data_IF_063617892932
#
_entry.id   IF_063617892932
#
_cell.length_a   1.000
_cell.length_b   1.000
_cell.length_c   1.000
_cell.angle_alpha   90.00
_cell.angle_beta   90.00
_cell.angle_gamma   90.00
#
_symmetry.space_group_name_H-M   'P 1'
#
loop_
_entity.id
_entity.type
_entity.pdbx_description
1 polymer ?
#
# COMPACT_ATOMS: atom_id res chain seq x y z
N UNK A 1 -20.92 -20.00 -3.87
CA UNK A 1 -21.05 -18.30 -3.91
C UNK A 1 -22.04 -17.38 -4.68
N UNK A 2 -22.60 -16.30 -4.13
CA UNK A 2 -23.09 -15.27 -5.10
C UNK A 2 -22.70 -14.57 -5.74
N UNK A 3 -22.98 -14.46 -6.96
CA UNK A 3 -22.32 -13.34 -7.65
C UNK A 3 -23.34 -11.93 -8.17
N UNK A 4 -22.72 -10.67 -7.96
CA UNK A 4 -23.70 -9.94 -9.62
C UNK A 4 -22.86 -9.53 -10.30
N UNK A 5 -22.90 -9.58 -11.61
CA UNK A 5 -22.45 -9.01 -12.74
C UNK A 5 -22.55 -7.64 -12.75
N UNK A 6 -20.78 -7.17 -12.92
CA UNK A 6 -20.90 -5.97 -13.31
C UNK A 6 -20.34 -5.48 -15.11
N UNK A 7 -20.43 -6.22 -15.98
CA UNK A 7 -19.97 -6.18 -17.16
C UNK A 7 -21.79 -5.90 -17.77
N UNK A 8 -21.50 -4.86 -18.95
CA UNK A 8 -22.33 -4.20 -19.57
C UNK A 8 -23.49 -5.61 -20.03
N UNK A 9 -23.23 -6.59 -20.85
CA UNK A 9 -24.16 -7.59 -21.31
C UNK A 9 -25.33 -8.38 -20.06
N UNK A 10 -24.89 -8.31 -19.05
CA UNK A 10 -25.32 -9.09 -17.87
C UNK A 10 -25.56 -8.05 -16.23
N UNK A 11 -25.48 -6.87 -16.87
CA UNK A 11 -25.34 -6.14 -15.22
C UNK A 11 -26.58 -6.38 -14.41
N UNK A 12 -26.27 -6.35 -13.40
CA UNK A 12 -27.53 -6.57 -12.13
C UNK A 12 -28.10 -8.02 -11.86
N UNK A 13 -27.44 -8.97 -12.82
CA UNK A 13 -27.59 -10.65 -12.97
C UNK A 13 -27.20 -11.21 -11.64
N UNK A 14 -27.60 -12.16 -10.71
CA UNK A 14 -27.63 -12.53 -9.87
C UNK A 14 -27.35 -14.06 -10.26
N UNK A 15 -25.83 -14.73 -10.01
CA UNK A 15 -25.95 -15.97 -10.07
C UNK A 15 -25.26 -16.83 -9.08
N UNK A 16 -25.57 -17.77 -8.45
CA UNK A 16 -25.44 -18.81 -7.44
C UNK A 16 -23.66 -19.69 -8.32
N UNK A 17 -22.76 -19.53 -7.95
CA UNK A 17 -21.56 -20.71 -8.01
C UNK A 17 -21.29 -21.45 -7.12
N UNK A 18 -21.09 -22.50 -7.61
CA UNK A 18 -20.72 -23.83 -6.68
C UNK A 18 -18.76 -23.64 -7.53
N UNK A 19 -18.35 -24.12 -5.98
CA UNK A 19 -16.38 -24.44 -6.85
C UNK A 19 -16.10 -25.52 -5.65
N UNK A 20 -15.39 -25.86 -5.97
CA UNK A 20 -13.96 -26.66 -5.20
C UNK A 20 -13.39 -25.98 -4.39
N UNK A 21 -12.61 -24.92 -4.83
CA UNK A 21 -11.99 -23.33 -4.56
C UNK A 21 -11.90 -22.56 -4.57
N UNK A 22 -11.92 -21.59 -3.82
CA UNK A 22 -12.06 -20.37 -3.81
C UNK A 22 -10.85 -19.76 -3.17
N UNK A 23 -10.32 -18.32 -4.42
CA UNK A 23 -9.56 -17.86 -4.20
C UNK A 23 -9.93 -16.10 -3.89
N UNK A 24 -9.97 -15.50 -2.82
CA UNK A 24 -9.98 -13.90 -2.77
C UNK A 24 -9.00 -13.33 -2.87
N UNK A 25 -9.03 -12.23 -4.12
CA UNK A 25 -8.00 -11.70 -4.84
C UNK A 25 -8.85 -10.23 -5.60
N UNK A 26 -9.79 -10.04 -4.14
CA UNK A 26 -10.56 -8.84 -4.72
C UNK A 26 -9.70 -7.71 -4.22
N UNK A 27 -8.55 -7.43 -3.51
CA UNK A 27 -7.88 -6.56 -3.17
C UNK A 27 -8.70 -5.80 -2.41
N UNK A 28 -7.98 -4.05 -1.86
CA UNK A 28 -8.70 -3.83 -0.71
C UNK A 28 -10.50 -2.97 -1.40
N UNK A 29 -10.96 -3.15 -0.41
CA UNK A 29 -12.12 -1.66 -0.41
C UNK A 29 -11.35 -0.05 -0.29
N UNK A 30 -11.76 0.41 -1.08
CA UNK A 30 -10.99 2.07 -0.88
C UNK A 30 -11.63 2.71 0.29
N UNK A 31 -11.19 2.65 1.31
CA UNK A 31 -12.39 3.28 2.53
C UNK A 31 -12.16 4.94 2.49
N UNK A 32 -13.02 5.59 1.95
CA UNK A 32 -12.75 6.62 1.82
C UNK A 32 -14.07 7.46 3.06
N UNK A 33 -14.80 6.45 2.86
CA UNK A 33 -16.12 6.60 4.23
C UNK A 33 -15.62 6.28 5.60
N UNK A 34 -14.37 6.10 6.11
CA UNK A 34 -14.06 6.04 7.22
C UNK A 34 -13.27 7.54 7.75
N UNK A 35 -12.97 8.20 6.52
CA UNK A 35 -12.76 9.57 7.20
C UNK A 35 -13.80 10.98 6.47
N UNK A 36 -14.64 11.25 7.21
CA UNK A 36 -15.75 12.19 7.11
C UNK A 36 -15.03 13.86 5.57
N UNK A 37 -15.74 13.65 4.57
CA UNK A 37 -15.52 14.73 3.45
C UNK A 37 -14.08 14.05 2.48
N UNK A 38 -13.31 12.66 3.08
CA UNK A 38 -12.47 12.02 1.99
C UNK A 38 -13.05 11.70 0.69
N UNK A 39 -11.83 11.88 -0.19
CA UNK A 39 -12.41 11.01 -1.41
C UNK A 39 -12.75 12.14 -2.59
N UNK A 40 -12.51 11.37 -3.84
CA UNK A 40 -12.85 12.40 -4.99
C UNK A 40 -14.07 12.79 -5.49
N UNK A 41 -15.06 11.73 -3.97
CA UNK A 41 -16.34 12.54 -5.02
C UNK A 41 -16.63 13.54 -3.71
N UNK A 42 -16.13 13.76 -2.82
CA UNK A 42 -15.92 15.04 -1.91
C UNK A 42 -14.80 16.07 -2.10
N UNK A 43 -13.79 16.37 -1.25
CA UNK A 43 -12.64 17.44 -1.23
C UNK A 43 -11.62 16.72 -1.68
N UNK A 44 -11.07 15.55 -1.65
CA UNK A 44 -9.81 15.44 -2.03
C UNK A 44 -9.44 14.33 -3.06
N UNK A 45 -8.70 14.38 -3.84
CA UNK A 45 -7.92 13.25 -5.24
C UNK A 45 -7.14 11.86 -4.71
N UNK A 46 -7.62 11.66 -5.68
CA UNK A 46 -6.69 9.66 -5.14
C UNK A 46 -6.32 8.93 -6.53
N UNK A 47 -5.38 8.43 -5.95
CA UNK A 47 -4.99 7.86 -7.82
C UNK A 47 -4.78 6.24 -7.40
N UNK A 48 -5.64 5.90 -6.44
CA UNK A 48 -5.81 3.96 -6.27
C UNK A 48 -6.33 3.57 -6.91
N UNK A 49 -7.04 4.38 -8.32
CA UNK A 49 -7.77 3.43 -9.03
C UNK A 49 -6.97 4.48 -10.99
N UNK A 50 -7.11 3.48 -11.98
CA UNK A 50 -7.25 4.49 -12.94
C UNK A 50 -8.06 5.80 -13.24
N UNK A 51 -9.26 5.23 -12.96
CA UNK A 51 -10.60 6.55 -12.83
C UNK A 51 -9.82 7.59 -11.96
N UNK A 52 -9.74 7.29 -10.85
CA UNK A 52 -9.63 8.17 -10.04
C UNK A 52 -8.21 9.47 -10.52
N UNK A 53 -7.05 8.31 -10.56
CA UNK A 53 -5.66 9.07 -11.74
C UNK A 53 -6.29 10.02 -12.75
N UNK A 54 -6.85 9.76 -13.20
CA UNK A 54 -7.08 10.52 -14.69
C UNK A 54 -7.88 12.07 -14.33
N UNK A 55 -8.85 11.94 -13.16
CA UNK A 55 -9.65 12.74 -12.69
C UNK A 55 -8.81 13.48 -12.10
N UNK A 56 -8.02 13.49 -11.07
CA UNK A 56 -6.61 13.37 -10.26
C UNK A 56 -5.85 14.90 -11.06
N UNK A 57 -5.52 13.97 -12.43
CA UNK A 57 -4.51 14.71 -13.67
C UNK A 57 -5.34 16.04 -13.93
N UNK A 58 -6.93 15.65 -13.95
CA UNK A 58 -7.87 17.10 -14.65
C UNK A 58 -7.71 18.26 -13.61
N UNK A 59 -7.89 17.56 -12.08
CA UNK A 59 -7.94 18.74 -11.24
C UNK A 59 -6.43 19.38 -10.86
N UNK A 60 -5.36 18.87 -11.09
CA UNK A 60 -4.41 18.96 -10.95
C UNK A 60 -3.56 20.38 -12.15
N UNK A 61 -4.29 19.58 -13.66
CA UNK A 61 -4.09 20.75 -14.55
C UNK A 61 -4.62 22.07 -14.59
N UNK A 62 -5.77 22.25 -13.44
CA UNK A 62 -6.60 23.49 -12.95
C UNK A 62 -5.76 24.32 -12.24
N UNK A 63 -5.43 23.34 -10.79
CA UNK A 63 -3.95 24.06 -10.03
C UNK A 63 -3.07 24.19 -11.15
N UNK A 64 -2.51 23.22 -11.77
CA UNK A 64 -1.27 24.13 -12.39
C UNK A 64 -1.80 25.78 -13.14
N UNK A 65 -3.18 25.57 -13.95
CA UNK A 65 -3.10 27.06 -14.77
C UNK A 65 -3.79 28.34 -13.77
N UNK A 66 -4.23 27.99 -12.54
CA UNK A 66 -4.07 29.07 -11.14
C UNK A 66 -2.78 29.45 -11.20
N UNK A 67 -2.02 28.56 -10.93
CA UNK A 67 -0.32 28.89 -10.73
C UNK A 67 0.62 30.10 -12.40
N UNK A 68 -0.31 29.49 -13.05
CA UNK A 68 0.55 30.26 -14.38
C UNK A 68 -0.08 31.38 -14.52
N UNK A 69 -1.87 31.84 -13.71
CA UNK A 69 -2.00 33.39 -13.67
C UNK A 69 -1.78 33.89 -13.00
N UNK A 70 -0.32 33.13 -11.95
CA UNK A 70 0.04 34.15 -10.44
C UNK A 70 -0.38 33.32 -9.33
N UNK A 71 -1.48 33.09 -9.62
CA UNK A 71 -1.73 32.22 -7.78
C UNK A 71 -1.24 31.92 -7.40
N UNK A 72 -0.77 31.77 -5.91
CA UNK A 72 -0.27 30.65 -5.14
C UNK A 72 -1.44 29.46 -4.95
N UNK A 73 -0.91 28.17 -4.79
CA UNK A 73 -1.77 26.97 -4.76
C UNK A 73 -0.71 25.94 -3.42
N UNK A 74 -1.39 26.01 -2.25
CA UNK A 74 -1.37 24.92 -1.41
C UNK A 74 -1.66 23.63 -1.40
N UNK A 75 -0.61 22.65 -1.78
CA UNK A 75 -0.60 21.26 -2.00
C UNK A 75 -0.60 20.33 -1.55
N UNK A 76 -1.53 19.36 -0.99
CA UNK A 76 -1.08 18.44 0.26
C UNK A 76 -1.47 16.95 -0.43
N UNK A 77 -0.65 16.51 0.17
CA UNK A 77 -0.29 14.98 -0.07
C UNK A 77 -0.12 14.18 0.51
N UNK A 78 -0.81 12.90 0.43
CA UNK A 78 -0.02 11.75 1.99
C UNK A 78 -1.72 11.04 2.14
N UNK A 79 -1.41 10.52 3.66
CA UNK A 79 -2.50 9.57 4.53
C UNK A 79 -3.83 10.25 4.51
N UNK A 80 -5.14 10.24 3.99
CA UNK A 80 -6.44 10.87 4.88
C UNK A 80 -6.67 10.01 5.77
N UNK A 81 -6.23 8.63 6.49
CA UNK A 81 -6.88 8.00 7.76
C UNK A 81 -6.01 7.47 8.45
N UNK A 82 -6.14 8.09 10.00
CA UNK A 82 -5.50 7.40 11.30
C UNK A 82 -4.01 5.92 10.99
N UNK A 83 -5.22 5.57 10.01
CA UNK A 83 -4.35 3.48 9.91
C UNK A 83 -4.79 3.40 8.54
N UNK A 84 -4.15 4.20 8.03
CA UNK A 84 -3.94 3.89 5.48
C UNK A 84 -2.78 3.38 5.69
N UNK A 85 -2.73 3.01 4.29
CA UNK A 85 -1.42 2.21 3.96
C UNK A 85 -1.04 3.25 3.07
N UNK A 86 0.15 2.69 2.05
CA UNK A 86 0.14 2.65 0.97
C UNK A 86 1.20 4.20 0.84
N UNK A 87 1.96 4.36 1.87
CA UNK A 87 2.38 6.05 1.75
C UNK A 87 3.59 6.12 0.52
N UNK A 88 4.34 4.65 0.16
CA UNK A 88 4.94 5.04 -1.24
C UNK A 88 4.43 5.37 -2.25
N UNK A 89 3.13 5.17 -2.49
CA UNK A 89 2.46 5.80 -3.77
C UNK A 89 1.98 7.09 -3.42
N UNK A 90 1.38 7.85 -2.27
CA UNK A 90 1.81 9.02 -1.96
C UNK A 90 3.33 9.59 -2.41
N UNK A 91 3.91 8.93 -1.60
CA UNK A 91 5.50 9.88 -1.86
C UNK A 91 5.72 10.03 -3.12
N UNK A 92 5.77 8.83 -3.81
CA UNK A 92 6.09 9.06 -4.94
C UNK A 92 5.20 10.00 -6.00
N UNK A 93 3.82 10.24 -5.71
CA UNK A 93 3.12 11.16 -6.50
C UNK A 93 3.60 12.50 -6.09
N UNK A 94 3.82 13.06 -4.64
CA UNK A 94 4.46 14.29 -3.95
C UNK A 94 6.00 14.83 -5.03
N UNK A 95 6.87 13.54 -4.84
CA UNK A 95 7.83 13.85 -5.78
C UNK A 95 7.60 14.43 -6.98
N UNK A 96 6.61 13.62 -7.96
CA UNK A 96 6.34 13.85 -9.47
C UNK A 96 5.82 15.26 -9.44
N UNK A 97 4.62 15.36 -8.57
CA UNK A 97 3.76 16.74 -8.49
C UNK A 97 5.19 17.96 -8.64
N UNK A 98 5.72 17.71 -7.72
CA UNK A 98 7.39 18.96 -7.41
C UNK A 98 8.02 18.74 -8.79
N UNK A 99 8.65 17.63 -9.19
CA UNK A 99 8.77 17.61 -10.44
C UNK A 99 8.50 18.24 -11.77
N UNK A 100 7.18 18.07 -12.14
CA UNK A 100 6.04 19.13 -12.80
C UNK A 100 6.28 20.40 -12.99
N UNK A 101 5.80 20.77 -11.19
CA UNK A 101 5.54 22.20 -10.68
C UNK A 101 7.33 23.01 -11.33
N UNK A 102 8.19 22.07 -11.11
CA UNK A 102 9.54 22.61 -11.17
C UNK A 102 10.23 22.72 -13.03
N UNK A 103 9.86 21.28 -13.52
CA UNK A 103 9.37 21.82 -14.85
C UNK A 103 8.88 22.69 -15.67
N UNK A 104 7.54 23.53 -14.53
CA UNK A 104 6.74 24.49 -15.64
C UNK A 104 7.33 25.70 -14.83
N UNK A 105 8.35 25.78 -13.87
CA UNK A 105 9.18 27.14 -13.48
C UNK A 105 7.61 27.83 -12.32
N UNK A 106 6.85 26.73 -12.00
CA UNK A 106 5.98 27.69 -10.69
C UNK A 106 6.31 27.18 -9.56
N UNK A 107 7.83 27.12 -9.31
CA UNK A 107 8.43 26.41 -7.71
C UNK A 107 7.84 27.70 -6.72
N UNK A 108 8.00 28.72 -6.90
CA UNK A 108 7.70 30.37 -6.43
C UNK A 108 6.33 29.98 -5.84
N UNK A 109 5.69 29.51 -6.35
CA UNK A 109 3.84 29.64 -6.48
C UNK A 109 3.50 28.22 -5.70
N UNK A 110 4.01 27.22 -5.34
CA UNK A 110 3.78 25.78 -5.19
C UNK A 110 4.25 25.88 -3.84
N UNK A 111 2.85 25.90 -2.70
CA UNK A 111 3.68 24.89 -1.66
C UNK A 111 3.21 23.29 -1.31
N UNK A 112 4.40 23.08 -1.69
CA UNK A 112 4.38 21.22 -1.46
C UNK A 112 4.38 20.76 -0.05
N UNK A 113 3.42 20.20 0.30
CA UNK A 113 3.42 19.45 1.53
C UNK A 113 2.81 18.38 1.77
N UNK A 114 3.41 17.29 2.88
CA UNK A 114 3.08 15.73 3.18
C UNK A 114 2.57 16.12 4.41
N UNK A 115 1.27 15.48 4.71
CA UNK A 115 0.64 14.71 5.89
C UNK A 115 0.44 13.24 5.80
N UNK A 116 1.03 12.73 6.83
CA UNK A 116 1.15 11.02 7.42
C UNK A 116 1.12 11.26 8.31
N UNK A 117 0.16 9.81 8.52
CA UNK A 117 0.35 8.58 9.72
C UNK A 117 1.16 7.65 10.08
N UNK A 118 2.36 7.86 9.56
CA UNK A 118 3.65 7.34 9.90
C UNK A 118 4.23 8.07 11.32
N UNK A 119 4.60 7.45 12.02
CA UNK A 119 5.55 8.30 13.24
C UNK A 119 6.86 8.96 13.04
N UNK A 120 7.37 8.10 12.08
CA UNK A 120 8.36 9.11 11.44
C UNK A 120 8.17 8.98 9.30
N UNK A 121 9.11 10.06 9.11
CA UNK A 121 9.16 9.85 7.46
C UNK A 121 9.99 8.62 6.95
N UNK A 122 9.18 7.89 5.82
CA UNK A 122 10.27 6.63 5.39
C UNK A 122 10.09 5.64 5.85
N UNK A 123 8.91 5.81 7.08
CA UNK A 123 8.32 4.15 7.71
C UNK A 123 7.82 3.42 6.28
N UNK A 124 7.11 3.93 5.62
CA UNK A 124 6.44 3.32 4.72
C UNK A 124 5.45 1.84 4.82
N UNK A 125 5.00 1.96 6.25
CA UNK A 125 3.99 0.77 6.93
C UNK A 125 4.93 -0.85 7.28
N UNK A 126 6.56 -0.20 7.13
CA UNK A 126 7.35 -1.63 7.18
C UNK A 126 7.94 -1.16 8.27
N UNK A 127 7.83 -0.29 9.25
CA UNK A 127 9.06 0.17 10.83
C UNK A 127 10.35 0.94 9.66
N UNK A 128 9.74 1.71 8.48
CA UNK A 128 11.23 1.67 8.07
C UNK A 128 12.49 0.32 7.33
N UNK A 129 13.44 0.68 6.84
CA UNK A 129 14.69 0.08 6.90
C UNK A 129 15.58 0.77 7.06
N UNK A 130 16.80 -0.07 7.36
CA UNK A 130 17.85 0.41 7.10
C UNK A 130 19.31 -0.29 5.41
N UNK A 131 19.27 0.96 5.11
CA UNK A 131 19.50 0.40 3.61
C UNK A 131 21.27 0.92 3.46
N UNK A 132 21.77 -0.23 2.94
CA UNK A 132 23.34 0.22 2.48
C UNK A 132 23.37 0.78 1.20
N UNK A 133 24.16 2.02 1.60
CA UNK A 133 24.29 2.69 0.13
C UNK A 133 25.63 3.72 0.22
N UNK A 134 26.79 3.75 -0.94
CA UNK A 134 27.93 3.68 -1.09
C UNK A 134 28.87 3.58 0.48
N UNK A 135 28.85 2.84 1.16
CA UNK A 135 29.77 2.47 2.08
C UNK A 135 29.02 2.38 3.37
N UNK A 136 27.82 3.29 3.50
CA UNK A 136 27.26 3.88 4.69
C UNK A 136 25.82 2.61 4.95
N UNK A 137 25.48 2.66 5.93
CA UNK A 137 24.19 2.30 6.71
C UNK A 137 23.09 3.32 6.90
N UNK A 138 22.28 3.00 6.06
CA UNK A 138 21.42 4.33 6.21
C UNK A 138 20.04 4.26 6.58
N UNK A 139 19.23 4.67 7.76
CA UNK A 139 17.89 4.52 7.76
C UNK A 139 17.05 5.37 6.64
N UNK A 140 15.91 4.42 6.45
CA UNK A 140 15.11 5.43 5.02
C UNK A 140 14.72 6.47 5.53
N UNK A 141 14.58 7.06 6.63
CA UNK A 141 14.12 8.34 7.00
C UNK A 141 15.28 9.43 6.42
N UNK A 142 16.57 8.87 6.72
CA UNK A 142 17.23 9.83 6.21
C UNK A 142 17.47 9.92 4.69
N UNK A 143 17.03 9.06 3.73
CA UNK A 143 16.77 9.00 2.45
C UNK A 143 15.62 10.14 2.52
N UNK A 144 14.36 9.71 2.74
CA UNK A 144 13.07 10.37 2.49
C UNK A 144 12.96 11.70 2.50
N UNK A 145 13.79 12.02 3.58
CA UNK A 145 13.57 13.68 4.64
C UNK A 145 14.86 14.37 3.53
N UNK A 146 16.14 13.67 2.80
CA UNK A 146 16.33 14.07 1.78
C UNK A 146 16.36 14.47 0.46
N UNK A 147 15.12 13.88 0.09
CA UNK A 147 14.29 13.83 -1.12
C UNK A 147 13.11 14.89 -0.73
N UNK A 148 12.67 14.59 0.18
CA UNK A 148 11.73 16.16 0.17
C UNK A 148 12.55 17.45 0.50
N UNK A 149 13.67 17.65 1.06
CA UNK A 149 14.34 18.86 1.04
C UNK A 149 14.68 18.79 -0.15
N UNK A 150 15.39 18.17 -1.23
CA UNK A 150 15.48 18.48 -2.26
C UNK A 150 14.37 18.74 -3.20
N UNK A 151 13.15 18.63 -3.16
CA UNK A 151 12.19 18.90 -3.74
C UNK A 151 11.65 19.93 -3.46
N UNK A 152 11.53 20.38 -2.16
CA UNK A 152 10.99 21.52 -1.11
C UNK A 152 9.74 21.43 -0.97
N UNK A 153 9.84 19.99 -0.40
CA UNK A 153 8.43 19.19 0.49
C UNK A 153 8.07 19.66 1.70
N UNK A 154 7.53 20.48 2.12
CA UNK A 154 7.33 20.27 3.97
C UNK A 154 7.01 18.49 4.22
N UNK A 155 6.83 19.03 5.69
CA UNK A 155 6.03 16.98 5.99
C UNK A 155 5.53 17.38 7.28
N UNK A 156 4.80 16.65 7.82
CA UNK A 156 3.79 16.65 9.35
C UNK A 156 3.78 15.20 9.08
N UNK A 157 4.03 14.22 10.29
CA UNK A 157 3.99 13.13 10.51
C UNK A 157 3.53 12.77 11.77
N UNK A 158 3.02 11.42 12.17
CA UNK A 158 2.49 11.00 13.48
C UNK A 158 1.03 11.47 13.38
N UNK A 159 -0.08 12.59 12.14
CA UNK A 159 -0.74 12.84 12.35
C UNK A 159 -2.01 11.90 11.63
N UNK A 160 -3.17 11.73 12.08
CA UNK A 160 -4.66 11.21 11.69
C UNK A 160 -5.43 11.85 11.63
N UNK A 161 -5.54 11.99 10.11
CA UNK A 161 -6.45 13.37 9.42
C UNK A 161 -7.76 12.30 10.04
N UNK A 162 -8.74 13.10 10.17
CA UNK A 162 -10.15 12.79 11.45
C UNK A 162 -11.17 13.66 10.31
N UNK A 163 -11.18 14.65 9.57
CA UNK A 163 -12.02 15.22 8.95
C UNK A 163 -11.84 16.02 7.67
N UNK A 164 -12.24 16.03 6.71
CA UNK A 164 -12.17 17.29 5.52
C UNK A 164 -13.37 17.67 5.48
N UNK A 165 -12.64 19.08 5.21
CA UNK A 165 -14.04 20.28 4.49
C UNK A 165 -13.55 21.28 3.19
N UNK A 166 -14.29 21.70 2.99
CA UNK A 166 -13.60 22.68 1.66
C UNK A 166 -12.15 23.39 1.60
N UNK A 167 -11.67 22.92 1.22
CA UNK A 167 -9.66 23.54 1.73
C UNK A 167 -9.39 23.49 2.98
N UNK A 168 -10.39 22.62 3.75
CA UNK A 168 -8.99 22.38 4.92
C UNK A 168 -9.35 20.95 5.28
N UNK A 169 -7.85 20.34 6.04
CA UNK A 169 -8.07 18.84 6.48
C UNK A 169 -7.67 19.37 7.97
N UNK A 170 -8.93 18.50 8.93
CA UNK A 170 -8.81 18.55 10.13
C UNK A 170 -7.48 17.23 10.65
N UNK A 171 -6.82 17.32 11.55
CA UNK A 171 -5.37 16.05 11.93
C UNK A 171 -5.65 16.29 13.66
N UNK A 172 -5.48 15.13 13.91
CA UNK A 172 -4.97 14.79 15.26
C UNK A 172 -3.69 14.33 15.17
N UNK A 173 -2.63 15.03 16.23
CA UNK A 173 -1.10 14.59 16.55
C UNK A 173 -1.38 13.55 17.13
N UNK A 174 0.16 12.90 17.18
CA UNK A 174 0.57 11.78 18.44
C UNK A 174 0.34 12.09 19.53
N UNK A 175 0.65 13.72 20.01
CA UNK A 175 0.56 14.55 20.97
C UNK A 175 -0.98 14.64 22.13
N UNK A 176 -1.82 14.46 20.76
CA UNK A 176 -3.64 14.73 20.88
C UNK A 176 -3.88 16.01 20.72
N UNK A 177 -2.89 17.35 19.41
CA UNK A 177 -3.51 18.43 19.59
C UNK A 177 -4.39 18.32 17.85
N UNK A 178 -5.05 18.69 18.16
CA UNK A 178 -6.22 18.68 16.86
C UNK A 178 -5.81 20.17 16.34
N UNK A 179 -4.94 19.62 15.19
CA UNK A 179 -4.62 20.58 14.09
C UNK A 179 -5.41 20.87 12.74
N UNK A 180 -5.54 22.34 12.12
CA UNK A 180 -5.77 22.15 10.50
C UNK A 180 -4.89 22.13 9.69
N UNK A 181 -4.93 21.92 8.17
CA UNK A 181 -4.21 22.60 7.23
C UNK A 181 -5.25 22.99 6.23
N UNK A 182 -4.74 24.14 5.54
CA UNK A 182 -5.01 24.15 4.59
C UNK A 182 -4.89 24.34 3.43
N UNK A 183 -5.43 23.77 2.17
CA UNK A 183 -4.99 23.04 0.99
C UNK A 183 -5.66 24.12 -0.45
N UNK A 184 -5.57 24.20 -1.67
CA UNK A 184 -6.18 24.00 -2.77
C UNK A 184 -6.13 23.14 -3.61
N UNK A 185 -5.58 21.86 -3.27
CA UNK A 185 -5.41 20.99 -3.82
C UNK A 185 -4.69 19.69 -3.13
N UNK A 186 -5.94 18.50 -2.88
CA UNK A 186 -5.36 17.69 -1.95
C UNK A 186 -5.55 16.30 -2.50
N UNK A 187 -4.34 15.40 -2.47
CA UNK A 187 -4.69 13.80 -2.86
C UNK A 187 -4.22 12.88 -1.60
N UNK A 188 -4.84 12.20 -1.07
CA UNK A 188 -5.01 11.79 -0.10
C UNK A 188 -5.61 10.00 -0.19
N UNK A 189 -4.58 8.89 0.25
CA UNK A 189 -5.20 7.78 0.41
C UNK A 189 -5.80 6.84 1.59
N UNK A 190 -6.74 6.90 1.18
CA UNK A 190 -8.13 6.26 2.15
C UNK A 190 -7.32 5.21 3.04
N UNK A 191 -7.81 4.81 3.89
CA UNK A 191 -7.84 3.59 4.45
C UNK A 191 -8.22 2.47 3.66
N UNK A 192 -7.99 1.24 4.16
CA UNK A 192 -8.20 -0.03 3.26
C UNK A 192 -9.31 -0.99 3.86
N UNK A 193 -10.05 -1.40 3.49
CA UNK A 193 -10.66 -2.78 4.38
C UNK A 193 -11.05 -4.13 3.21
N UNK A 194 -11.92 -5.06 3.61
CA UNK A 194 -11.72 -5.97 2.78
C UNK A 194 -13.26 -5.44 2.24
N UNK A 195 -13.26 -6.00 0.96
CA UNK A 195 -14.92 -5.69 0.20
C UNK A 195 -15.70 -5.73 0.61
N UNK A 196 -16.14 -6.14 1.57
CA UNK A 196 -17.31 -6.51 2.17
C UNK A 196 -17.99 -7.79 2.09
N UNK A 197 -17.19 -8.54 1.83
CA UNK A 197 -18.01 -9.90 1.81
C UNK A 197 -18.41 -10.45 3.17
N UNK A 198 -19.88 -11.18 2.60
CA UNK A 198 -20.48 -11.71 4.09
C UNK A 198 -20.63 -13.58 3.27
N UNK A 199 -20.39 -14.10 4.68
CA UNK A 199 -20.24 -15.67 4.50
C UNK A 199 -21.29 -15.97 5.62
N UNK A 200 -22.19 -17.11 5.17
CA UNK A 200 -23.24 -17.91 5.79
C UNK A 200 -23.00 -19.46 5.35
N UNK A 201 -23.26 -19.96 6.65
CA UNK A 201 -23.48 -21.45 6.56
C UNK A 201 -24.50 -22.05 6.20
N UNK A 202 -24.65 -23.39 5.87
CA UNK A 202 -25.86 -24.08 5.27
C UNK A 202 -27.35 -24.13 6.13
N UNK A 203 -27.11 -23.68 7.74
CA UNK A 203 -28.67 -23.36 7.91
C UNK A 203 -28.90 -21.27 7.54
N UNK A 204 -28.15 -20.92 6.92
CA UNK A 204 -28.42 -19.41 6.92
C UNK A 204 -27.61 -18.17 8.56
N UNK A 205 -26.83 -19.18 8.76
CA UNK A 205 -26.40 -18.48 10.05
C UNK A 205 -25.40 -16.93 9.52
N UNK A 206 -25.00 -15.71 9.81
CA UNK A 206 -23.84 -15.24 9.49
C UNK A 206 -22.42 -15.94 9.78
N UNK A 207 -21.91 -16.20 9.35
CA UNK A 207 -20.48 -16.83 9.78
C UNK A 207 -19.32 -15.34 9.46
N UNK A 208 -19.65 -14.33 8.99
CA UNK A 208 -18.60 -13.42 8.23
C UNK A 208 -17.42 -13.60 9.29
N UNK A 209 -17.86 -13.18 10.41
CA UNK A 209 -16.53 -13.22 11.83
C UNK A 209 -15.67 -13.92 11.62
N UNK A 210 -16.21 -15.80 11.24
CA UNK A 210 -15.11 -16.74 11.71
C UNK A 210 -14.28 -16.47 9.94
N UNK A 211 -14.75 -16.31 8.97
CA UNK A 211 -13.69 -15.98 8.10
C UNK A 211 -13.16 -14.63 7.67
N UNK A 212 -13.53 -13.77 8.24
CA UNK A 212 -13.24 -12.39 8.04
C UNK A 212 -12.67 -11.54 9.15
N UNK A 213 -11.49 -10.71 9.26
CA UNK A 213 -11.14 -9.97 10.29
C UNK A 213 -12.19 -9.00 10.73
N UNK A 214 -12.03 -8.01 11.71
CA UNK A 214 -12.69 -6.60 11.71
C UNK A 214 -12.93 -5.39 10.66
N UNK A 215 -11.69 -5.85 10.14
CA UNK A 215 -11.26 -4.51 9.29
C UNK A 215 -12.07 -5.38 7.63
N UNK A 216 -12.17 -6.86 7.91
CA UNK A 216 -13.18 -7.52 6.51
C UNK A 216 -12.45 -7.75 5.18
N UNK A 217 -10.92 -8.13 6.02
CA UNK A 217 -9.72 -8.72 5.34
C UNK A 217 -9.84 -10.21 5.71
N UNK A 218 -9.54 -11.57 4.80
CA UNK A 218 -10.04 -12.70 4.91
C UNK A 218 -8.45 -13.10 5.90
N UNK A 219 -9.12 -14.00 6.76
CA UNK A 219 -8.55 -14.12 7.67
C UNK A 219 -8.14 -15.98 7.30
N UNK A 220 -6.53 -15.62 7.12
CA UNK A 220 -5.63 -17.04 6.79
C UNK A 220 -5.35 -18.01 8.05
N UNK A 221 -3.72 -18.78 7.49
CA UNK A 221 -2.90 -19.36 8.45
C UNK A 221 -1.90 -18.53 9.65
N UNK A 222 -2.12 -17.56 9.82
CA UNK A 222 -1.56 -16.37 10.83
C UNK A 222 -2.02 -16.48 12.21
N UNK A 223 -1.05 -16.50 12.63
CA UNK A 223 -1.37 -15.89 14.42
C UNK A 223 -2.14 -14.79 14.48
N UNK A 224 -3.57 -14.86 14.91
CA UNK A 224 -3.89 -13.58 15.45
C UNK A 224 -4.32 -13.20 16.73
N UNK A 225 -3.80 -14.11 17.67
CA UNK A 225 -3.39 -13.72 19.05
C UNK A 225 -2.66 -12.13 19.48
N UNK A 226 -3.47 -11.79 20.09
CA UNK A 226 -3.42 -10.48 20.70
C UNK A 226 -2.03 -10.11 21.64
N UNK A 227 -0.88 -9.73 21.12
CA UNK A 227 0.07 -9.46 21.48
C UNK A 227 0.89 -8.16 21.48
N UNK A 228 1.22 -7.99 22.86
CA UNK A 228 2.14 -6.40 22.93
C UNK A 228 3.48 -7.01 21.21
N UNK A 229 3.84 -5.62 20.92
CA UNK A 229 4.98 -5.26 19.85
C UNK A 229 5.81 -5.74 20.09
N UNK A 230 6.84 -6.30 21.42
CA UNK A 230 7.98 -7.30 21.56
C UNK A 230 7.89 -8.19 21.26
N UNK A 231 6.55 -9.38 21.53
CA UNK A 231 5.96 -10.00 21.50
C UNK A 231 5.96 -10.75 19.84
N UNK A 232 6.10 -9.82 18.88
CA UNK A 232 5.58 -10.11 17.76
C UNK A 232 6.77 -10.73 17.17
N UNK A 233 6.32 -11.75 16.40
CA UNK A 233 7.48 -13.15 15.72
C UNK A 233 7.16 -12.74 14.17
N UNK A 234 7.97 -13.28 13.24
CA UNK A 234 8.07 -13.63 12.16
C UNK A 234 7.04 -15.11 11.39
N UNK A 235 6.95 -16.02 12.16
CA UNK A 235 6.15 -16.87 12.08
C UNK A 235 4.89 -16.67 12.68
N UNK A 236 4.38 -15.70 12.96
CA UNK A 236 3.42 -15.36 12.85
C UNK A 236 2.06 -15.06 12.02
N UNK A 237 3.24 -14.36 10.52
CA UNK A 237 2.60 -13.91 9.60
C UNK A 237 2.45 -15.58 8.35
N UNK A 238 1.28 -15.33 7.54
CA UNK A 238 0.69 -16.78 6.92
C UNK A 238 2.02 -17.23 6.19
N UNK A 239 1.88 -18.46 6.01
CA UNK A 239 2.75 -18.51 4.51
C UNK A 239 2.51 -19.88 3.65
N UNK A 240 1.03 -20.35 3.82
CA UNK A 240 0.12 -20.71 3.11
C UNK A 240 -0.92 -20.06 2.13
N UNK A 241 -1.49 -19.22 2.88
CA UNK A 241 -2.66 -18.28 2.51
C UNK A 241 -4.21 -19.09 2.63
N UNK A 242 -4.12 -20.51 2.91
CA UNK A 242 -5.41 -21.23 3.68
C UNK A 242 -6.18 -20.28 4.54
N UNK A 243 -7.92 -20.23 4.27
CA UNK A 243 -8.14 -19.81 5.76
C UNK A 243 -8.51 -20.96 6.65
N UNK A 244 -8.33 -20.69 7.91
CA UNK A 244 -7.94 -21.93 9.11
C UNK A 244 -8.95 -22.84 9.12
N UNK A 245 -10.47 -22.57 8.55
CA UNK A 245 -11.32 -22.81 9.13
C UNK A 245 -12.02 -23.91 7.91
N UNK A 246 -11.92 -23.04 6.72
CA UNK A 246 -12.12 -23.98 5.46
C UNK A 246 -11.12 -23.53 4.47
N UNK A 247 -11.08 -25.75 4.48
CA UNK A 247 -9.57 -26.21 3.62
C UNK A 247 -9.57 -25.70 2.56
N UNK A 248 -10.62 -25.00 1.45
CA UNK A 248 -10.45 -24.25 0.41
C UNK A 248 -11.10 -23.38 0.10
N UNK A 249 -10.87 -22.52 1.13
CA UNK A 249 -10.65 -20.60 0.78
C UNK A 249 -9.20 -19.94 0.88
N UNK A 250 -8.82 -19.65 0.28
CA UNK A 250 -7.65 -18.91 -0.04
C UNK A 250 -7.77 -17.04 0.09
N UNK A 251 -6.69 -16.37 0.40
CA UNK A 251 -6.71 -15.57 0.33
C UNK A 251 -5.02 -15.02 -0.42
N UNK A 252 -4.92 -13.80 -1.08
CA UNK A 252 -3.89 -13.16 -2.07
C UNK A 252 -3.87 -11.88 -2.10
N UNK A 253 -2.56 -11.21 -2.26
CA UNK A 253 -2.37 -9.84 -2.06
C UNK A 253 -2.83 -9.36 -0.84
N UNK A 254 -3.80 -7.98 -1.40
CA UNK A 254 -3.93 -6.99 -0.24
C UNK A 254 -5.01 -8.09 0.43
N UNK A 255 -5.61 -8.77 -0.02
CA UNK A 255 -7.33 -9.23 0.41
C UNK A 255 -7.37 -10.16 2.00
N UNK A 256 -5.97 -10.58 1.92
CA UNK A 256 -5.82 -11.59 3.66
C UNK A 256 -5.60 -10.46 4.62
N UNK A 257 -5.69 -11.19 5.84
CA UNK A 257 -5.87 -10.07 7.07
C UNK A 257 -4.41 -10.22 7.83
N UNK A 258 -3.58 -8.97 7.85
CA UNK A 258 -2.10 -9.65 8.35
C UNK A 258 -2.57 -9.66 9.87
N UNK A 259 -1.72 -10.04 10.41
CA UNK A 259 -1.89 -10.88 11.58
C UNK A 259 -1.48 -9.36 12.82
N UNK A 260 -0.87 -8.44 12.71
CA UNK A 260 -0.42 -7.65 13.06
C UNK A 260 0.10 -6.47 12.30
N UNK A 261 0.13 -5.50 12.76
CA UNK A 261 1.62 -4.44 11.69
C UNK A 261 3.21 -4.83 11.86
N UNK A 262 3.36 -3.94 10.89
CA UNK A 262 5.00 -3.79 10.82
C UNK A 262 5.50 -3.00 11.64
N UNK A 263 5.21 -1.59 11.24
CA UNK A 263 5.49 -0.94 12.48
C UNK A 263 4.98 -1.15 13.89
N UNK A 264 6.03 -0.04 14.20
CA UNK A 264 5.10 0.14 15.98
C UNK A 264 4.12 0.73 15.79
N UNK A 265 3.10 0.23 16.82
CA UNK A 265 1.73 1.00 16.72
C UNK A 265 1.80 1.59 17.52
N UNK A 266 1.47 3.34 17.19
CA UNK A 266 1.77 3.83 17.84
C UNK A 266 0.01 4.97 18.37
N UNK A 267 -0.04 5.34 19.82
CA UNK A 267 -1.33 5.63 19.83
C UNK A 267 -1.02 7.49 20.12
N UNK A 268 -2.03 8.24 20.19
CA UNK A 268 -2.35 9.59 20.77
C UNK A 268 -2.06 9.22 22.22
N UNK A 269 -2.03 10.95 22.83
CA UNK A 269 -2.38 11.27 24.21
C UNK A 269 -3.82 11.00 24.43
N UNK A 270 -4.70 11.15 23.53
CA UNK A 270 -6.17 10.87 23.81
C UNK A 270 -6.62 9.40 23.50
N UNK A 271 -5.68 8.41 22.87
CA UNK A 271 -5.90 7.16 23.22
C UNK A 271 -6.35 6.56 21.40
N UNK A 272 -6.23 7.89 20.27
CA UNK A 272 -6.47 7.01 18.77
C UNK A 272 -5.33 6.77 18.56
N UNK A 273 -5.60 5.27 17.56
CA UNK A 273 -4.31 5.11 17.06
C UNK A 273 -4.49 5.84 15.89
N UNK A 274 -2.79 5.80 15.39
CA UNK A 274 -2.26 6.57 14.66
C UNK A 274 -0.93 5.71 14.43
N UNK A 275 -1.49 4.81 13.09
CA UNK A 275 -0.47 4.21 12.78
C UNK A 275 -0.11 3.60 11.21
N UNK A 276 0.67 3.50 10.22
CA UNK A 276 1.22 2.89 9.17
C UNK A 276 0.48 1.72 9.24
N UNK A 277 -0.62 1.27 8.35
CA UNK A 277 -0.44 -0.41 8.05
C UNK A 277 0.23 -1.26 7.03
N UNK A 278 0.88 -2.56 7.41
CA UNK A 278 1.19 -3.50 6.12
C UNK A 278 1.26 -3.45 4.88
N UNK A 279 1.84 -2.96 4.13
CA UNK A 279 1.75 -2.87 2.65
C UNK A 279 1.81 -4.31 2.50
N UNK A 280 1.04 -4.56 0.87
CA UNK A 280 1.01 -5.79 0.38
C UNK A 280 1.62 -5.61 -1.24
N UNK A 281 2.68 -4.86 -1.74
CA UNK A 281 3.44 -4.89 -2.53
C UNK A 281 2.77 -5.45 -3.91
N UNK A 282 3.47 -4.98 -4.87
CA UNK A 282 3.24 -5.74 -6.20
C UNK A 282 4.14 -7.26 -6.17
N UNK A 283 5.49 -7.17 -5.99
CA UNK A 283 6.50 -8.46 -5.74
C UNK A 283 5.87 -9.76 -4.62
N UNK A 284 5.39 -9.74 -3.31
CA UNK A 284 4.45 -10.24 -2.42
C UNK A 284 3.56 -10.53 -2.73
N UNK A 285 2.49 -9.90 -3.15
CA UNK A 285 1.11 -10.31 -4.25
C UNK A 285 1.65 -11.17 -5.25
N UNK A 286 2.07 -11.02 -5.90
CA UNK A 286 2.95 -11.97 -7.10
C UNK A 286 3.18 -13.31 -6.83
N UNK A 287 4.04 -13.42 -5.66
CA UNK A 287 4.34 -14.58 -5.26
C UNK A 287 3.32 -15.43 -4.27
N UNK A 288 3.04 -14.94 -3.66
CA UNK A 288 1.89 -15.36 -2.69
C UNK A 288 0.32 -15.71 -3.77
N UNK A 289 0.35 -14.93 -5.04
CA UNK A 289 -0.93 -15.75 -5.48
C UNK A 289 -0.09 -16.62 -6.15
N UNK A 290 1.67 -17.14 -6.68
CA UNK A 290 1.81 -18.54 -7.18
C UNK A 290 1.70 -19.35 -6.52
N UNK A 291 2.41 -19.23 -5.08
CA UNK A 291 2.46 -19.96 -4.36
C UNK A 291 0.55 -20.49 -4.05
N UNK A 292 -0.01 -19.98 -3.90
CA UNK A 292 -1.62 -20.26 -3.93
C UNK A 292 -1.85 -21.53 -4.91
N UNK A 293 -1.95 -21.06 -6.23
CA UNK A 293 -2.01 -21.63 -7.09
C UNK A 293 -1.43 -22.82 -7.41
N UNK A 294 0.06 -23.07 -6.86
CA UNK A 294 0.78 -24.20 -6.95
C UNK A 294 0.65 -25.30 -6.08
N UNK A 295 -0.18 -24.97 -4.81
CA UNK A 295 -0.33 -25.62 -3.98
C UNK A 295 -1.74 -26.25 -4.34
N UNK A 296 -2.74 -25.16 -4.84
CA UNK A 296 -3.91 -25.93 -5.03
C UNK A 296 -4.29 -27.08 -6.60
N UNK A 297 -3.32 -26.21 -7.39
CA UNK A 297 -2.31 -27.17 -8.73
C UNK A 297 -1.91 -28.95 -8.05
N UNK A 298 -1.24 -29.14 -6.73
CA UNK A 298 -0.75 -30.18 -6.29
C UNK A 298 -1.98 -30.94 -5.60
N UNK A 299 -2.65 -30.06 -4.62
CA UNK A 299 -3.48 -30.79 -4.41
C UNK A 299 -4.51 -31.88 -5.38
N UNK A 300 -5.00 -31.25 -6.25
CA UNK A 300 -5.63 -31.33 -7.21
C UNK A 300 -4.89 -32.91 -7.99
N UNK A 301 -3.56 -32.63 -8.01
CA UNK A 301 -2.74 -33.64 -9.04
C UNK A 301 -2.81 -35.25 -8.06
N UNK A 302 -2.25 -34.90 -6.72
CA UNK A 302 -2.12 -35.75 -6.13
C UNK A 302 -3.24 -36.34 -5.13
N UNK A 303 -4.20 -35.61 -4.51
CA UNK A 303 -4.98 -35.52 -3.67
C UNK A 303 -4.76 -35.61 -2.19
N UNK A 304 -3.04 -35.31 -1.73
CA UNK A 304 -2.71 -34.87 -1.04
C UNK A 304 -2.81 -33.89 -0.21
N UNK A 305 -3.33 -33.46 1.28
CA UNK A 305 -3.27 -32.37 1.55
C UNK A 305 -1.85 -31.14 2.03
N UNK A 306 -1.04 -32.11 1.85
CA UNK A 306 0.44 -31.25 1.94
C UNK A 306 0.78 -29.72 1.29
N UNK A 307 1.33 -29.32 1.92
CA UNK A 307 1.67 -27.84 1.19
C UNK A 307 3.47 -27.71 1.13
N UNK A 308 3.88 -27.92 -0.39
CA UNK A 308 4.70 -27.84 -0.52
C UNK A 308 5.79 -26.46 -0.95
N UNK A 309 5.05 -25.41 -1.58
CA UNK A 309 5.20 -24.24 -1.30
C UNK A 309 4.65 -23.49 -0.43
N UNK A 310 5.51 -22.55 -0.21
CA UNK A 310 5.47 -21.51 1.27
C UNK A 310 6.04 -20.27 1.01
N UNK A 311 5.18 -19.04 0.86
CA UNK A 311 5.74 -17.78 0.97
C UNK A 311 5.34 -16.89 2.37
N UNK A 312 5.87 -16.27 2.85
CA UNK A 312 5.68 -15.87 3.97
C UNK A 312 6.87 -14.21 4.01
N UNK A 313 5.71 -13.41 4.36
CA UNK A 313 6.00 -11.77 3.99
C UNK A 313 7.19 -11.91 5.33
N UNK A 314 7.59 -12.33 6.25
CA UNK A 314 8.52 -12.65 7.11
C UNK A 314 9.87 -13.38 6.31
N UNK A 315 9.87 -13.99 5.09
CA UNK A 315 10.34 -14.71 4.57
C UNK A 315 11.03 -14.01 2.79
N UNK A 316 10.45 -13.42 2.80
CA UNK A 316 10.49 -12.87 1.02
C UNK A 316 10.92 -11.37 1.04
N UNK A 317 11.62 -10.55 0.33
CA UNK A 317 11.90 -10.02 0.07
C UNK A 317 10.82 -8.65 -1.02
N UNK A 318 10.91 -7.48 -0.67
CA UNK A 318 10.23 -6.73 -2.00
C UNK A 318 11.06 -5.85 -2.73
N UNK A 319 10.62 -5.33 -3.66
CA UNK A 319 11.49 -3.95 -4.69
C UNK A 319 10.62 -3.27 -4.93
N UNK A 320 10.76 -1.57 -4.30
CA UNK A 320 10.01 -1.06 -4.55
C UNK A 320 10.74 0.04 -5.51
N UNK A 321 9.76 0.88 -6.46
CA UNK A 321 10.76 1.92 -7.37
C UNK A 321 9.75 3.09 -7.51
N UNK A 322 10.31 4.04 -6.76
CA UNK A 322 9.31 5.45 -6.36
C UNK A 322 9.65 5.89 -7.25
N UNK A 323 9.09 6.74 -8.74
CA UNK A 323 9.41 7.49 -9.95
C UNK A 323 9.43 9.14 -9.12
N UNK A 324 10.30 9.58 -8.82
CA UNK A 324 10.73 11.20 -8.88
C UNK A 324 10.75 11.95 -9.87
N UNK A 325 10.39 12.12 -10.41
CA UNK A 325 10.30 12.51 -12.23
C UNK A 325 10.36 11.56 -13.82
N UNK A 326 9.83 12.16 -14.53
CA UNK A 326 10.05 11.55 -15.82
C UNK A 326 10.56 11.94 -16.80
N UNK A 327 10.98 11.00 -17.89
CA UNK A 327 11.73 11.15 -18.93
C UNK A 327 13.23 10.44 -19.10
N UNK A 328 13.27 10.39 -20.43
CA UNK A 328 14.42 8.88 -21.02
C UNK A 328 15.88 9.53 -20.73
N UNK A 329 16.06 9.97 -20.25
CA UNK A 329 17.21 10.86 -20.12
C UNK A 329 17.78 11.91 -18.82
N UNK A 330 16.17 12.16 -18.19
CA UNK A 330 16.17 13.30 -16.87
C UNK A 330 15.15 12.80 -16.06
N UNK A 331 14.91 11.22 -15.98
CA UNK A 331 13.96 10.62 -15.02
C UNK A 331 14.75 10.16 -14.02
N UNK A 332 14.65 10.11 -12.78
CA UNK A 332 14.97 9.87 -11.83
C UNK A 332 14.11 9.17 -10.95
N UNK A 333 14.78 8.07 -10.42
CA UNK A 333 13.62 7.29 -9.50
C UNK A 333 14.63 6.77 -8.14
N UNK A 334 13.75 6.61 -6.95
CA UNK A 334 14.19 5.92 -5.92
C UNK A 334 14.26 4.70 -5.67
N UNK A 335 14.87 3.21 -5.74
CA UNK A 335 14.73 2.32 -5.89
C UNK A 335 15.22 1.91 -4.60
N UNK A 336 14.37 0.74 -4.06
CA UNK A 336 14.76 0.18 -2.62
C UNK A 336 14.16 -0.79 -2.97
N UNK A 337 15.10 -2.39 -2.20
CA UNK A 337 14.92 -3.50 -2.08
C UNK A 337 14.99 -3.69 -0.18
N UNK A 338 14.09 -4.71 0.14
CA UNK A 338 14.04 -4.96 1.33
C UNK A 338 14.01 -6.27 1.55
N UNK A 339 14.75 -7.18 2.47
CA UNK A 339 14.32 -8.88 2.91
C UNK A 339 14.57 -8.84 4.06
N UNK A 340 14.09 -9.59 4.99
CA UNK A 340 12.79 -9.75 4.62
C UNK A 340 11.87 -8.32 4.52
N UNK A 341 10.43 -8.75 4.23
CA UNK A 341 9.87 -7.37 4.54
C UNK A 341 8.93 -7.24 5.77
N UNK A 342 8.83 -8.18 6.82
CA UNK A 342 8.69 -8.20 8.03
C UNK A 342 9.95 -8.31 8.50
N UNK A 343 10.45 -7.30 9.33
CA UNK A 343 11.52 -7.72 10.50
C UNK A 343 11.81 -9.15 10.88
N UNK A 344 13.03 -9.22 11.04
CA UNK A 344 13.51 -10.48 11.52
C UNK A 344 14.98 -10.49 12.64
N UNK A 345 14.42 -9.63 14.05
CA UNK A 345 15.39 -9.83 14.78
C UNK A 345 16.10 -10.41 15.49
N UNK A 346 15.77 -11.90 15.25
CA UNK A 346 16.48 -12.90 15.95
C UNK A 346 17.48 -13.90 14.87
N UNK A 347 17.14 -13.27 13.60
CA UNK A 347 17.77 -13.75 12.38
C UNK A 347 19.06 -12.33 12.27
N UNK A 348 18.23 -11.59 12.10
CA UNK A 348 19.15 -10.16 11.96
C UNK A 348 19.20 -9.03 12.88
N UNK A 349 20.03 -9.67 14.10
CA UNK A 349 19.78 -8.71 15.46
C UNK A 349 20.16 -7.33 15.46
N UNK A 350 21.05 -6.58 14.35
CA UNK A 350 21.62 -5.43 14.82
C UNK A 350 20.63 -4.39 13.85
N UNK A 351 19.85 -5.18 12.65
CA UNK A 351 18.89 -4.33 11.63
C UNK A 351 17.37 -5.07 10.99
N UNK A 352 17.58 -6.05 11.56
CA UNK A 352 15.76 -6.11 11.39
C UNK A 352 16.04 -7.17 9.97
N UNK A 353 16.74 -6.88 9.31
CA UNK A 353 16.85 -7.05 7.67
C UNK A 353 18.18 -7.60 7.00
N UNK A 354 18.18 -8.94 6.21
CA UNK A 354 19.50 -8.63 5.44
C UNK A 354 20.09 -7.73 4.59
N UNK A 355 21.25 -6.71 5.11
CA UNK A 355 21.86 -5.58 4.30
C UNK A 355 22.56 -6.33 2.99
N UNK A 356 22.53 -7.37 2.44
CA UNK A 356 23.42 -7.44 1.43
C UNK A 356 21.99 -7.89 -0.04
N UNK A 357 21.07 -7.53 1.05
CA UNK A 357 19.73 -7.73 0.20
C UNK A 357 18.59 -6.33 0.28
N UNK A 358 19.02 -5.45 1.20
CA UNK A 358 18.30 -4.31 1.57
C UNK A 358 19.44 -3.14 1.34
N UNK A 359 19.21 -2.93 -0.24
CA UNK A 359 19.88 -1.66 -0.57
C UNK A 359 18.69 -0.30 -1.00
N UNK A 360 19.23 0.74 -1.50
CA UNK A 360 18.80 1.46 -1.96
C UNK A 360 19.32 2.74 -2.91
N UNK A 361 19.21 2.56 -3.99
CA UNK A 361 19.68 4.07 -5.02
C UNK A 361 19.07 4.61 -5.53
N UNK A 362 19.48 5.73 -6.01
CA UNK A 362 18.67 6.75 -6.06
C UNK A 362 19.31 7.09 -7.77
N UNK A 363 18.69 6.88 -9.34
CA UNK A 363 18.95 7.89 -10.16
C UNK A 363 18.34 7.36 -11.48
N UNK A 364 18.98 7.62 -12.22
CA UNK A 364 18.24 6.95 -13.85
C UNK A 364 17.60 5.60 -13.89
N UNK A 365 18.75 4.87 -13.56
CA UNK A 365 18.57 3.17 -13.81
C UNK A 365 17.29 2.66 -13.34
N UNK A 366 16.74 3.44 -12.15
CA UNK A 366 15.60 3.18 -11.06
C UNK A 366 14.60 3.17 -12.51
N UNK A 367 15.05 4.52 -12.94
CA UNK A 367 13.79 5.15 -13.70
C UNK A 367 13.60 4.13 -15.05
N UNK A 368 14.30 3.50 -15.65
CA UNK A 368 14.69 2.72 -16.87
C UNK A 368 14.44 1.43 -16.25
N UNK A 369 14.21 1.03 -14.82
CA UNK A 369 14.15 -0.14 -14.68
C UNK A 369 12.61 -0.14 -14.09
N UNK A 370 11.84 0.73 -13.61
CA UNK A 370 10.40 0.72 -13.47
C UNK A 370 9.54 0.64 -14.92
N UNK A 371 10.20 1.13 -15.99
CA UNK A 371 9.63 1.37 -17.21
C UNK A 371 9.57 0.11 -17.72
N UNK A 372 10.71 -0.75 -17.86
CA UNK A 372 10.93 -2.02 -18.15
C UNK A 372 9.57 -2.62 -17.55
N UNK A 373 10.06 -2.81 -16.04
CA UNK A 373 9.04 -3.83 -15.66
C UNK A 373 7.76 -3.49 -15.35
N UNK A 374 7.08 -2.24 -16.06
CA UNK A 374 5.52 -1.62 -16.46
C UNK A 374 5.21 -2.69 -18.03
N UNK A 375 6.36 -2.67 -19.11
CA UNK A 375 5.70 -3.35 -20.25
C UNK A 375 5.70 -4.65 -19.90
N UNK A 376 7.03 -5.08 -19.10
CA UNK A 376 7.10 -6.46 -18.94
C UNK A 376 6.23 -7.31 -18.19
N UNK A 377 5.35 -6.55 -17.44
CA UNK A 377 4.59 -7.03 -16.11
C UNK A 377 2.85 -6.84 -17.43
N UNK A 378 2.70 -5.73 -18.04
CA UNK A 378 1.77 -6.12 -19.20
C UNK A 378 1.74 -7.25 -20.23
N UNK A 379 3.17 -7.60 -20.44
CA UNK A 379 3.11 -8.40 -21.59
C UNK A 379 2.70 -9.71 -20.83
N UNK A 380 3.14 -9.75 -19.53
CA UNK A 380 2.70 -10.98 -18.54
C UNK A 380 1.39 -11.18 -18.75
N UNK A 381 0.34 -9.90 -18.10
CA UNK A 381 -0.29 -10.59 -17.71
C UNK A 381 -1.40 -10.42 -19.14
N UNK A 382 -0.67 -10.35 -20.20
CA UNK A 382 -1.93 -10.86 -21.41
C UNK A 382 -1.60 -12.15 -21.72
N UNK A 383 -0.65 -12.69 -20.92
CA UNK A 383 -0.19 -14.44 -21.08
C UNK A 383 0.69 -14.95 -22.26
N UNK A 384 1.12 -13.40 -22.91
CA UNK A 384 2.01 -13.50 -23.97
C UNK A 384 2.95 -15.20 -23.81
N UNK A 385 3.44 -15.13 -25.48
CA UNK A 385 4.74 -16.38 -25.29
C UNK A 385 5.65 -15.90 -24.44
N UNK A 386 5.94 -17.04 -23.80
CA UNK A 386 7.06 -16.89 -22.65
C UNK A 386 7.00 -15.93 -21.83
N UNK A 387 5.67 -15.79 -21.22
CA UNK A 387 5.29 -14.86 -19.97
C UNK A 387 6.00 -15.31 -18.88
N UNK A 388 5.78 -17.14 -18.53
CA UNK A 388 6.34 -17.76 -17.66
C UNK A 388 7.91 -17.41 -17.26
N UNK A 389 8.63 -16.97 -18.00
CA UNK A 389 10.02 -16.62 -17.54
C UNK A 389 10.17 -15.11 -17.16
N UNK A 390 8.92 -14.00 -17.29
CA UNK A 390 8.71 -12.95 -16.73
C UNK A 390 9.44 -12.98 -15.18
N UNK A 391 10.19 -12.70 -14.17
CA UNK A 391 9.88 -13.69 -12.65
C UNK A 391 8.76 -12.50 -11.83
N UNK A 392 8.59 -12.69 -10.74
CA UNK A 392 7.38 -11.92 -9.94
C UNK A 392 8.53 -10.80 -9.25
#
# INVERSE_FOLDING_TARGET
>A
MKIRYVSEDRKDREEILEYDYLINATGPKLNFGATEGLGPEFYTDSVCTYQHAALTWEHLQACFAKMEKGERQRIVVGTGHPLATCQGAAFEFALNIAFEVARRKLDHLAEISWISNEYELGDFGMGGAFIKRSGYITPTKILAESLFTEYGITWTVGAGVKKIEPGIIHYETLAGEELIKEFDFAMLIPGFAGVGLKAYNKSGDDITTVLFAANGFLKVDADYTLKPYSEWKPSDWPSIYENPTYNNVFATGIAFAPPHAISKPMVSTKGTAISATAPRTGMPSGVIGKVVAENIADRIKTGRREYKHKASMARMGAACVISAGFGIKKGKAASMTVFPIVPDWEKYPKWGRNLRYTLGEIGLAGHWFKLIMHYMFLYKAKANPFWWLIPE
#
